data_IF_338971766141
#
_entry.id   IF_338971766141
#
_cell.length_a   1.000
_cell.length_b   1.000
_cell.length_c   1.000
_cell.angle_alpha   90.00
_cell.angle_beta   90.00
_cell.angle_gamma   90.00
#
_symmetry.space_group_name_H-M   'P 1'
#
loop_
_entity.id
_entity.type
_entity.pdbx_description
1 polymer ?
#
# COMPACT_ATOMS: atom_id res chain seq x y z
N UNK A 1 34.82 23.55 27.18
CA UNK A 1 35.92 23.11 25.99
C UNK A 1 34.85 23.13 24.55
N UNK A 2 34.59 23.68 23.55
CA UNK A 2 34.36 24.04 22.51
C UNK A 2 33.94 22.39 21.74
N UNK A 3 32.60 22.74 21.22
CA UNK A 3 31.94 21.60 20.65
C UNK A 3 32.61 21.22 19.04
N UNK A 4 33.55 22.07 18.36
CA UNK A 4 34.19 21.86 17.54
C UNK A 4 35.09 21.29 17.73
N UNK A 5 35.55 21.28 19.07
CA UNK A 5 37.18 20.53 19.21
C UNK A 5 36.96 19.18 20.08
N UNK A 6 35.92 18.75 20.05
CA UNK A 6 35.28 17.64 20.42
C UNK A 6 35.19 16.91 18.80
N UNK A 7 34.22 17.28 17.97
CA UNK A 7 34.58 16.85 16.81
C UNK A 7 35.62 16.69 16.40
N UNK A 8 36.50 17.70 15.83
CA UNK A 8 37.81 17.99 15.71
C UNK A 8 38.53 16.19 15.81
N UNK A 9 38.45 16.20 17.62
CA UNK A 9 39.25 15.40 17.84
C UNK A 9 38.75 14.16 17.67
N UNK A 10 37.05 13.39 18.01
CA UNK A 10 37.05 12.22 17.42
C UNK A 10 37.24 11.79 15.70
N UNK A 11 36.86 12.66 15.11
CA UNK A 11 37.72 12.54 13.06
C UNK A 11 38.86 12.11 13.44
N UNK A 12 40.01 13.00 13.88
CA UNK A 12 41.00 12.73 14.12
C UNK A 12 41.40 10.80 14.86
N UNK A 13 40.65 10.66 16.25
CA UNK A 13 40.46 9.74 16.70
C UNK A 13 39.91 8.32 15.42
N UNK A 14 39.83 8.46 15.08
CA UNK A 14 39.20 7.53 13.50
C UNK A 14 40.45 7.13 12.67
N UNK A 15 41.30 8.35 12.50
CA UNK A 15 42.27 7.65 11.66
C UNK A 15 43.38 6.85 12.76
N UNK A 16 44.11 7.31 13.27
CA UNK A 16 44.60 6.16 14.41
C UNK A 16 44.35 4.91 14.34
N UNK A 17 43.41 4.46 14.37
CA UNK A 17 42.91 2.89 14.17
C UNK A 17 42.03 2.69 13.33
N UNK A 18 41.50 2.79 12.16
CA UNK A 18 41.48 3.19 10.65
C UNK A 18 40.37 1.90 10.79
N UNK A 19 40.89 0.47 10.99
CA UNK A 19 40.39 -0.68 10.66
C UNK A 19 39.42 -1.06 11.89
N UNK A 20 39.26 -0.55 13.42
CA UNK A 20 38.39 -0.79 14.05
C UNK A 20 37.16 0.35 14.43
N UNK A 21 37.91 1.13 13.56
CA UNK A 21 36.98 2.33 13.53
C UNK A 21 35.84 2.21 12.29
N UNK A 22 36.55 1.65 11.29
CA UNK A 22 35.54 0.69 10.24
C UNK A 22 34.77 -0.06 10.72
N UNK A 23 34.93 -1.53 11.23
CA UNK A 23 34.26 -2.60 11.58
C UNK A 23 32.97 -1.95 12.69
N UNK A 24 33.26 -1.17 13.16
CA UNK A 24 32.50 -0.60 14.51
C UNK A 24 31.29 0.09 13.56
N UNK A 25 31.69 1.12 12.82
CA UNK A 25 30.58 2.14 11.82
C UNK A 25 30.18 0.91 10.81
N UNK A 26 30.53 -0.54 10.56
CA UNK A 26 29.96 -1.54 9.49
C UNK A 26 28.35 -1.49 10.23
N UNK A 27 28.94 -1.98 11.31
CA UNK A 27 27.23 -2.44 12.16
C UNK A 27 26.46 -1.39 11.66
N UNK A 28 26.86 -0.25 12.44
CA UNK A 28 25.95 0.90 12.44
C UNK A 28 25.11 1.23 10.38
N UNK A 29 25.96 1.26 9.74
CA UNK A 29 26.03 1.58 8.15
C UNK A 29 25.02 0.19 7.56
N UNK A 30 25.41 -1.09 7.72
CA UNK A 30 24.24 -2.04 7.52
C UNK A 30 22.65 -1.75 8.28
N UNK A 31 23.03 -1.53 9.69
CA UNK A 31 21.44 -1.30 10.42
C UNK A 31 20.59 -0.45 9.92
N UNK A 32 21.38 0.83 9.30
CA UNK A 32 20.77 2.10 8.69
C UNK A 32 19.84 1.97 7.35
N UNK A 33 21.30 1.13 6.63
CA UNK A 33 20.95 1.03 5.54
C UNK A 33 19.55 0.45 5.32
N UNK A 34 19.14 -1.19 5.99
CA UNK A 34 18.49 -2.04 5.77
C UNK A 34 17.10 -1.43 6.68
N UNK A 35 17.13 -0.37 7.75
CA UNK A 35 16.06 0.11 8.06
C UNK A 35 15.31 1.23 6.65
N UNK A 36 15.96 1.75 6.27
CA UNK A 36 16.07 2.78 4.94
C UNK A 36 15.43 1.59 3.81
N UNK A 37 15.69 0.87 3.15
CA UNK A 37 15.64 0.31 2.47
C UNK A 37 14.25 -0.59 2.74
N UNK A 38 13.73 -1.50 3.96
CA UNK A 38 12.63 -1.81 4.71
C UNK A 38 11.31 -1.17 4.72
N UNK A 39 11.77 0.04 4.97
CA UNK A 39 10.60 0.91 5.33
C UNK A 39 10.26 1.22 4.07
N UNK A 40 11.09 1.92 3.29
CA UNK A 40 10.76 2.48 2.28
C UNK A 40 9.98 1.56 1.29
N UNK A 41 9.99 0.10 0.98
CA UNK A 41 9.57 -1.17 0.33
C UNK A 41 7.90 -1.49 0.92
N UNK A 42 7.87 -1.24 2.10
CA UNK A 42 6.82 -1.15 3.11
C UNK A 42 5.98 0.12 2.91
N UNK A 43 5.99 1.19 2.78
CA UNK A 43 5.71 2.41 2.40
C UNK A 43 5.17 2.45 0.94
N UNK A 44 6.28 1.90 0.07
CA UNK A 44 6.04 1.66 -1.26
C UNK A 44 5.35 0.95 -1.63
N UNK A 45 4.89 -0.52 -1.07
CA UNK A 45 4.57 -1.54 -1.11
C UNK A 45 2.50 -0.77 -0.75
N UNK A 46 2.64 -0.25 0.23
CA UNK A 46 1.18 0.33 1.06
C UNK A 46 0.96 1.41 -0.32
N UNK A 47 1.46 2.00 -0.52
CA UNK A 47 0.89 3.02 -1.78
C UNK A 47 0.59 2.35 -2.58
N UNK A 48 1.41 1.46 -3.15
CA UNK A 48 1.20 0.76 -4.25
C UNK A 48 0.05 0.13 -4.53
N UNK A 49 -0.31 -0.88 -3.35
CA UNK A 49 -1.49 -1.07 -2.91
C UNK A 49 -2.66 -0.43 -3.26
N UNK A 50 -2.50 0.24 -2.64
CA UNK A 50 -3.77 1.45 -2.41
C UNK A 50 -4.43 2.48 -3.52
N UNK A 51 -3.09 2.69 -4.45
CA UNK A 51 -3.58 3.52 -5.44
C UNK A 51 -3.77 2.60 -6.23
N UNK A 52 -3.90 0.90 -6.26
CA UNK A 52 -4.34 0.04 -6.99
C UNK A 52 -6.04 -0.16 -6.72
N UNK A 53 -6.28 0.35 -5.74
CA UNK A 53 -7.84 0.17 -5.14
C UNK A 53 -8.29 1.31 -4.96
N UNK A 54 -7.79 2.22 -5.20
CA UNK A 54 -8.52 3.76 -5.53
C UNK A 54 -8.70 3.66 -6.67
N UNK A 55 -8.11 3.18 -7.96
CA UNK A 55 -8.73 3.29 -9.24
C UNK A 55 -9.90 2.42 -9.24
N UNK A 56 -10.29 1.17 -8.20
CA UNK A 56 -11.49 0.71 -8.55
C UNK A 56 -12.42 1.28 -8.12
N UNK A 57 -12.55 2.08 -6.64
CA UNK A 57 -13.00 3.02 -5.92
C UNK A 57 -12.91 2.61 -4.33
N UNK A 58 -12.19 2.87 -3.86
CA UNK A 58 -12.00 2.21 -2.62
C UNK A 58 -13.53 2.77 -1.40
N UNK A 59 -14.23 3.01 -1.72
CA UNK A 59 -15.93 3.20 -0.90
C UNK A 59 -16.93 2.52 -1.33
N UNK A 60 -16.54 1.52 -2.34
CA UNK A 60 -17.33 0.08 -2.99
C UNK A 60 -18.05 -0.86 -1.58
N UNK A 61 -18.81 -1.50 -1.68
CA UNK A 61 -19.31 -2.08 -1.26
C UNK A 61 -20.24 -3.06 -1.86
N UNK A 62 -19.94 -4.79 -2.25
CA UNK A 62 -20.21 -5.41 -3.20
C UNK A 62 -21.18 -6.54 -2.36
N UNK A 63 -22.10 -7.17 -2.71
CA UNK A 63 -23.45 -7.70 -2.33
C UNK A 63 -23.17 -8.96 -3.47
N UNK A 64 -22.96 -9.98 -2.73
CA UNK A 64 -23.47 -11.30 -4.17
C UNK A 64 -24.12 -12.33 -3.23
N UNK A 65 -24.69 -13.30 -4.19
CA UNK A 65 -25.42 -14.07 -3.77
C UNK A 65 -24.79 -15.10 -2.80
N UNK A 66 -24.69 -16.02 -2.45
CA UNK A 66 -24.40 -17.30 -1.66
C UNK A 66 -23.71 -16.88 -0.47
N UNK A 67 -23.54 -17.78 0.48
CA UNK A 67 -22.82 -18.10 2.04
C UNK A 67 -21.43 -17.96 1.76
N UNK A 68 -20.65 -17.30 2.24
CA UNK A 68 -19.02 -17.85 1.91
C UNK A 68 -19.25 -18.56 3.05
N UNK A 69 -19.77 -18.70 4.22
CA UNK A 69 -18.96 -19.74 5.22
C UNK A 69 -19.06 -21.14 5.04
N UNK A 70 -17.82 -21.38 5.34
CA UNK A 70 -17.52 -23.25 5.87
C UNK A 70 -18.25 -24.14 4.95
N UNK A 71 -17.90 -24.26 3.47
CA UNK A 71 -17.68 -25.14 2.88
C UNK A 71 -16.15 -25.07 1.87
N UNK A 72 -14.82 -25.79 2.08
CA UNK A 72 -13.83 -25.68 1.75
C UNK A 72 -13.92 -25.82 0.11
N UNK A 73 -14.61 -25.49 -0.49
CA UNK A 73 -14.26 -25.88 -1.80
C UNK A 73 -14.37 -23.60 -2.76
N UNK A 74 -14.00 -23.39 -4.01
CA UNK A 74 -14.00 -22.17 -4.76
C UNK A 74 -15.57 -22.08 -4.82
N UNK A 75 -15.82 -20.52 -5.01
CA UNK A 75 -16.80 -19.62 -4.82
C UNK A 75 -17.56 -20.01 -5.75
N UNK A 76 -17.97 -21.65 -6.17
CA UNK A 76 -19.07 -22.41 -7.61
C UNK A 76 -19.99 -22.29 -6.83
N UNK A 77 -21.11 -20.86 -7.14
CA UNK A 77 -21.96 -21.32 -7.84
C UNK A 77 -23.19 -22.27 -6.97
N UNK A 78 -23.03 -22.40 -5.85
CA UNK A 78 -24.44 -23.07 -5.26
C UNK A 78 -25.73 -21.89 -5.62
N UNK A 79 -26.45 -22.68 -6.44
CA UNK A 79 -27.69 -22.62 -6.15
C UNK A 79 -28.35 -21.78 -5.03
N UNK A 80 -28.12 -20.63 -5.05
CA UNK A 80 -28.75 -19.18 -3.78
C UNK A 80 -30.79 -19.81 -4.33
N UNK A 81 -31.33 -19.87 -3.04
CA UNK A 81 -32.49 -20.44 -2.82
C UNK A 81 -33.15 -19.03 -2.96
N UNK A 82 -32.80 -18.01 -2.44
CA UNK A 82 -32.87 -16.45 -3.14
C UNK A 82 -31.74 -15.68 -3.46
N UNK A 83 -32.56 -15.59 -5.09
CA UNK A 83 -31.53 -14.43 -5.80
C UNK A 83 -31.57 -12.88 -5.81
N UNK A 84 -30.77 -12.26 -6.00
CA UNK A 84 -30.30 -11.20 -5.64
C UNK A 84 -30.86 -10.09 -7.27
N UNK A 85 -32.07 -9.49 -6.78
CA UNK A 85 -32.95 -8.34 -8.08
C UNK A 85 -32.44 -7.42 -8.20
N UNK A 86 -32.32 -6.86 -9.12
CA UNK A 86 -32.70 -5.13 -9.40
C UNK A 86 -33.79 -4.74 -8.44
N UNK A 87 -34.80 -5.16 -8.05
CA UNK A 87 -35.61 -4.66 -7.35
C UNK A 87 -34.80 -4.72 -5.73
N UNK A 88 -34.14 -5.65 -5.38
CA UNK A 88 -33.25 -4.98 -4.10
C UNK A 88 -32.33 -3.85 -4.38
N UNK A 89 -31.94 -3.68 -5.45
CA UNK A 89 -30.96 -2.44 -5.73
C UNK A 89 -31.85 -1.29 -5.56
N UNK A 90 -33.33 -1.06 -6.44
CA UNK A 90 -33.94 -0.17 -5.79
C UNK A 90 -34.54 0.30 -4.24
N UNK A 91 -34.98 -1.08 -3.63
CA UNK A 91 -34.79 -1.40 -2.30
C UNK A 91 -34.11 -0.31 -1.10
N UNK A 92 -32.32 -0.78 -1.78
CA UNK A 92 -31.29 -0.15 -0.88
C UNK A 92 -31.56 1.38 -1.17
N UNK A 93 -31.52 1.74 -2.22
CA UNK A 93 -31.41 3.13 -2.89
C UNK A 93 -32.16 3.96 -2.01
N UNK A 94 -33.90 3.75 -2.15
CA UNK A 94 -34.69 4.00 -1.22
C UNK A 94 -34.45 4.10 0.24
N UNK A 95 -34.03 3.58 0.62
CA UNK A 95 -34.12 3.39 2.07
C UNK A 95 -32.87 3.86 2.67
N UNK A 96 -31.69 3.69 2.06
CA UNK A 96 -30.38 4.15 3.06
C UNK A 96 -30.14 5.35 2.35
N UNK A 97 -29.77 6.46 2.74
CA UNK A 97 -29.51 7.85 2.70
C UNK A 97 -27.93 7.87 2.43
N UNK A 98 -27.40 7.21 3.10
CA UNK A 98 -25.26 7.13 3.42
C UNK A 98 -25.34 6.32 1.63
N UNK A 99 -25.76 6.39 0.70
CA UNK A 99 -25.83 5.46 -0.16
C UNK A 99 -25.64 6.48 -1.58
N UNK A 100 -24.28 6.90 -2.29
CA UNK A 100 -24.44 7.71 -3.05
C UNK A 100 -24.53 7.38 -4.76
N UNK A 101 -23.90 5.99 -4.96
CA UNK A 101 -24.67 5.58 -5.90
C UNK A 101 -24.84 3.64 -6.13
N UNK A 102 -25.71 3.25 -6.61
CA UNK A 102 -25.92 2.01 -6.32
C UNK A 102 -26.36 1.68 -8.08
N UNK A 103 -25.95 -0.02 -8.36
CA UNK A 103 -26.10 -0.62 -9.75
C UNK A 103 -25.99 -1.99 -9.32
N UNK A 104 -27.35 -2.39 -9.95
CA UNK A 104 -27.30 -4.26 -10.11
C UNK A 104 -26.04 -4.26 -11.22
N UNK A 105 -25.70 -5.47 -11.36
CA UNK A 105 -24.41 -6.03 -12.17
C UNK A 105 -24.64 -7.48 -12.51
N UNK A 106 -25.33 -7.74 -14.18
CA UNK A 106 -24.84 -8.98 -14.64
C UNK A 106 -23.95 -9.11 -15.48
N UNK A 107 -23.07 -9.90 -15.26
CA UNK A 107 -21.88 -10.63 -16.44
C UNK A 107 -22.02 -11.79 -16.61
N UNK A 108 -21.62 -11.64 -18.34
CA UNK A 108 -21.20 -13.17 -18.73
C UNK A 108 -20.46 -13.24 -19.67
N UNK A 109 -19.81 -14.70 -20.86
CA UNK A 109 -18.41 -14.02 -21.48
C UNK A 109 -19.48 -14.53 -22.91
N UNK A 110 -19.71 -13.68 -23.90
CA UNK A 110 -20.58 -13.97 -24.97
C UNK A 110 -19.46 -13.60 -26.53
N UNK A 111 -19.80 -14.05 -27.37
CA UNK A 111 -19.78 -13.53 -28.42
C UNK A 111 -20.11 -12.01 -28.82
N UNK A 112 -19.68 -10.85 -29.59
CA UNK A 112 -19.60 -9.87 -30.06
C UNK A 112 -19.55 -10.17 -31.52
N UNK A 113 -20.08 -10.10 -32.36
CA UNK A 113 -19.92 -9.95 -33.92
C UNK A 113 -20.45 -8.71 -34.48
N UNK A 114 -19.56 -8.29 -35.80
CA UNK A 114 -20.21 -7.18 -36.32
C UNK A 114 -19.69 -7.69 -37.70
N UNK A 115 -19.96 -7.79 -39.25
CA UNK A 115 -19.87 -8.21 -40.25
C UNK A 115 -19.77 -9.71 -40.25
N UNK A 116 -18.18 -9.90 -40.73
CA UNK A 116 -17.02 -11.11 -40.86
C UNK A 116 -16.30 -11.35 -39.54
N UNK A 117 -16.34 -10.64 -38.54
CA UNK A 117 -15.49 -10.04 -37.54
C UNK A 117 -15.88 -10.92 -36.47
N UNK A 118 -15.66 -11.82 -35.09
CA UNK A 118 -15.65 -11.76 -33.86
C UNK A 118 -15.11 -11.77 -33.02
N UNK A 119 -15.19 -11.58 -31.76
CA UNK A 119 -14.53 -11.43 -30.62
C UNK A 119 -15.09 -12.55 -29.48
N UNK A 120 -14.60 -13.50 -28.31
CA UNK A 120 -15.22 -12.98 -27.03
C UNK A 120 -14.96 -12.16 -26.25
N UNK A 121 -15.79 -11.48 -25.69
CA UNK A 121 -16.23 -10.40 -24.49
C UNK A 121 -16.59 -10.94 -23.49
N UNK A 122 -16.25 -10.14 -22.65
CA UNK A 122 -17.09 -9.85 -21.77
C UNK A 122 -17.84 -8.84 -21.10
N UNK A 123 -19.16 -9.26 -21.51
CA UNK A 123 -20.15 -8.50 -21.52
C UNK A 123 -20.91 -8.12 -19.71
N UNK A 124 -20.99 -6.81 -19.92
CA UNK A 124 -22.07 -6.85 -18.42
C UNK A 124 -22.92 -5.59 -18.30
N UNK A 125 -23.77 -6.49 -17.72
CA UNK A 125 -25.23 -5.61 -17.78
C UNK A 125 -25.52 -4.66 -16.54
N UNK A 126 -25.86 -3.39 -16.58
CA UNK A 126 -25.72 -2.70 -15.76
C UNK A 126 -26.23 -1.47 -15.58
N UNK A 127 -26.01 -0.20 -14.93
CA UNK A 127 -26.83 1.17 -15.17
C UNK A 127 -26.16 1.83 -15.38
N UNK A 128 -26.37 3.17 -15.77
CA UNK A 128 -25.56 4.51 -15.71
C UNK A 128 -24.42 4.60 -14.32
N UNK A 129 -24.52 4.18 -13.60
CA UNK A 129 -24.06 4.70 -12.02
C UNK A 129 -22.87 3.74 -11.96
N UNK A 130 -23.09 2.63 -12.90
CA UNK A 130 -21.50 2.09 -12.80
C UNK A 130 -20.60 2.62 -13.25
N UNK A 131 -20.47 3.50 -14.27
CA UNK A 131 -19.62 5.00 -14.77
C UNK A 131 -19.20 5.33 -13.93
N UNK A 132 -19.49 5.90 -12.85
CA UNK A 132 -19.13 6.58 -11.49
C UNK A 132 -18.73 5.63 -10.41
N UNK A 133 -19.36 4.71 -9.82
CA UNK A 133 -18.92 3.75 -9.21
C UNK A 133 -17.28 3.36 -9.47
N UNK A 134 -17.42 2.33 -10.97
CA UNK A 134 -15.84 1.89 -11.71
C UNK A 134 -14.84 3.07 -12.00
N UNK A 135 -15.23 4.60 -12.30
CA UNK A 135 -14.31 5.67 -12.70
C UNK A 135 -14.35 5.62 -14.26
N UNK A 136 -15.34 4.92 -14.60
CA UNK A 136 -15.03 4.70 -15.89
C UNK A 136 -15.60 5.85 -16.90
N UNK A 137 -14.84 5.99 -17.72
CA UNK A 137 -15.03 7.30 -18.51
C UNK A 137 -14.76 7.09 -20.23
N UNK A 138 -15.89 7.73 -20.77
CA UNK A 138 -16.35 6.95 -22.28
C UNK A 138 -15.28 8.39 -22.93
N UNK A 139 -14.49 7.92 -24.24
CA UNK A 139 -13.76 8.06 -25.01
C UNK A 139 -14.36 9.52 -26.14
N UNK A 140 -15.49 8.67 -26.44
CA UNK A 140 -16.12 8.92 -27.59
C UNK A 140 -17.93 8.74 -27.67
N UNK A 141 -18.64 9.41 -27.96
CA UNK A 141 -20.06 9.05 -27.85
C UNK A 141 -20.25 9.35 -26.44
N UNK A 142 -21.42 8.95 -25.64
CA UNK A 142 -22.39 8.40 -24.56
C UNK A 142 -22.10 7.16 -23.77
N UNK A 143 -22.47 7.64 -22.56
CA UNK A 143 -22.33 6.11 -21.85
C UNK A 143 -24.00 5.54 -21.93
N UNK A 144 -24.37 4.27 -20.76
CA UNK A 144 -25.54 3.85 -20.81
C UNK A 144 -26.58 4.68 -20.20
N UNK A 145 -27.91 4.92 -20.94
CA UNK A 145 -28.74 5.98 -20.59
C UNK A 145 -29.28 4.95 -18.99
N UNK A 146 -29.95 5.91 -18.01
CA UNK A 146 -30.58 6.23 -16.72
C UNK A 146 -31.73 5.03 -16.99
N UNK A 147 -31.64 4.17 -15.67
CA UNK A 147 -32.91 3.62 -15.72
C UNK A 147 -34.22 4.13 -15.85
N UNK A 148 -34.65 4.84 -15.81
CA UNK A 148 -35.62 5.69 -16.27
C UNK A 148 -35.88 6.15 -17.79
N UNK A 149 -35.07 6.08 -18.42
CA UNK A 149 -34.73 6.62 -19.87
C UNK A 149 -34.61 5.03 -21.39
N UNK A 150 -34.55 3.77 -20.23
CA UNK A 150 -34.89 2.95 -20.88
C UNK A 150 -35.36 2.57 -22.33
N UNK A 151 -36.09 3.28 -22.75
CA UNK A 151 -36.87 2.75 -23.83
C UNK A 151 -35.65 2.42 -24.63
N UNK A 152 -34.46 2.66 -25.16
CA UNK A 152 -33.85 1.81 -25.77
C UNK A 152 -33.09 1.06 -25.45
N UNK A 153 -33.73 -0.28 -25.06
CA UNK A 153 -33.58 -1.41 -24.81
C UNK A 153 -31.66 -2.32 -25.24
N UNK A 154 -31.85 -1.55 -26.35
CA UNK A 154 -30.51 -2.52 -28.04
C UNK A 154 -29.51 -1.31 -27.95
N UNK A 155 -29.05 -1.43 -26.72
CA UNK A 155 -27.48 -0.26 -27.08
C UNK A 155 -26.75 -0.99 -26.24
N UNK A 156 -25.35 -0.46 -26.92
CA UNK A 156 -23.84 -0.69 -26.01
C UNK A 156 -22.75 0.18 -26.12
N UNK A 157 -22.33 0.21 -25.10
CA UNK A 157 -20.85 0.45 -24.91
C UNK A 157 -19.91 -0.56 -24.88
N UNK A 158 -18.53 0.29 -25.81
CA UNK A 158 -17.68 -1.19 -26.30
C UNK A 158 -15.96 -0.39 -25.86
N UNK A 159 -15.68 -1.38 -25.27
CA UNK A 159 -13.95 -1.13 -24.74
C UNK A 159 -13.17 -0.96 -25.73
N UNK A 160 -12.12 -0.32 -25.89
CA UNK A 160 -11.31 0.17 -26.73
C UNK A 160 -10.98 -1.27 -27.79
N UNK A 161 -10.25 -2.36 -26.92
CA UNK A 161 -9.72 -3.57 -27.91
C UNK A 161 -10.92 -3.74 -28.68
N UNK A 162 -12.50 -3.81 -28.22
CA UNK A 162 -13.16 -4.98 -28.48
C UNK A 162 -13.43 -3.94 -29.84
N UNK A 163 -13.45 -2.48 -29.63
CA UNK A 163 -13.69 -1.21 -31.07
C UNK A 163 -12.95 -1.76 -31.95
N UNK A 164 -11.18 -1.84 -31.42
CA UNK A 164 -10.42 -1.98 -32.64
C UNK A 164 -10.44 -3.58 -33.19
N UNK A 165 -10.89 -4.29 -32.56
CA UNK A 165 -10.94 -5.94 -33.17
C UNK A 165 -12.00 -5.39 -34.34
N UNK A 166 -13.15 -5.26 -33.61
CA UNK A 166 -14.44 -5.27 -34.43
C UNK A 166 -14.13 -4.32 -35.87
N UNK A 167 -14.05 -3.38 -35.64
CA UNK A 167 -13.98 -1.84 -36.39
C UNK A 167 -13.24 -1.57 -37.14
N UNK A 168 -11.89 -1.85 -36.53
CA UNK A 168 -10.71 -1.08 -36.65
C UNK A 168 -10.79 0.37 -36.90
N UNK A 169 -9.98 1.20 -37.90
CA UNK A 169 -10.32 2.69 -38.05
C UNK A 169 -12.13 3.23 -37.79
N UNK A 170 -12.90 2.24 -38.49
CA UNK A 170 -14.13 2.86 -38.69
C UNK A 170 -14.11 3.23 -37.64
N UNK A 171 -15.66 4.42 -37.06
CA UNK A 171 -16.27 4.64 -36.78
C UNK A 171 -17.43 3.76 -36.55
N UNK A 172 -17.46 3.51 -35.03
CA UNK A 172 -18.44 2.36 -34.44
C UNK A 172 -19.64 3.09 -33.90
N UNK A 173 -19.96 4.36 -33.47
CA UNK A 173 -20.97 4.94 -33.08
C UNK A 173 -22.32 4.84 -34.64
N UNK A 174 -23.25 4.41 -33.92
CA UNK A 174 -24.59 4.50 -34.63
C UNK A 174 -24.82 2.96 -35.64
N UNK A 175 -23.35 1.83 -35.02
CA UNK A 175 -23.55 0.77 -36.12
C UNK A 175 -24.62 -0.23 -35.23
N UNK A 176 -24.85 -1.40 -35.88
CA UNK A 176 -25.22 -2.53 -35.19
C UNK A 176 -24.56 -3.76 -34.82
N UNK A 177 -23.49 -4.19 -33.46
CA UNK A 177 -23.16 -5.22 -33.09
C UNK A 177 -24.23 -6.17 -32.79
N UNK A 178 -23.57 -7.48 -33.34
CA UNK A 178 -24.72 -8.88 -32.56
C UNK A 178 -24.10 -9.43 -31.00
N UNK A 179 -24.59 -9.55 -30.40
CA UNK A 179 -24.22 -9.72 -29.01
C UNK A 179 -24.68 -10.70 -28.23
N UNK A 180 -24.51 -12.12 -28.22
CA UNK A 180 -24.81 -13.51 -28.00
C UNK A 180 -26.14 -13.58 -29.04
N UNK A 181 -26.48 -13.60 -30.44
CA UNK A 181 -27.46 -13.11 -30.99
C UNK A 181 -28.32 -12.33 -31.36
N UNK A 182 -28.36 -11.26 -30.06
CA UNK A 182 -28.98 -10.09 -30.27
C UNK A 182 -28.74 -8.53 -30.72
N UNK A 183 -29.24 -7.86 -31.88
CA UNK A 183 -28.69 -6.56 -31.87
C UNK A 183 -28.60 -5.62 -30.99
N UNK A 184 -27.31 -4.55 -30.91
CA UNK A 184 -27.28 -3.48 -30.04
C UNK A 184 -26.50 -2.29 -30.80
N UNK A 185 -26.90 -1.13 -30.60
CA UNK A 185 -26.33 0.15 -31.45
C UNK A 185 -25.61 0.16 -30.46
N UNK A 186 -24.02 0.52 -30.80
CA UNK A 186 -22.99 1.45 -30.37
C UNK A 186 -23.26 2.64 -30.26
N UNK A 187 -23.18 3.10 -28.76
CA UNK A 187 -23.50 4.44 -28.70
C UNK A 187 -22.30 4.96 -27.56
N UNK A 188 -21.54 4.27 -27.75
CA UNK A 188 -20.11 4.83 -26.83
C UNK A 188 -18.90 4.35 -26.97
N UNK A 189 -17.30 4.34 -26.40
CA UNK A 189 -16.60 3.76 -26.93
C UNK A 189 -15.56 4.22 -25.41
N UNK A 190 -15.63 3.45 -24.84
CA UNK A 190 -14.39 3.64 -23.63
C UNK A 190 -13.20 3.95 -23.73
N UNK A 191 -12.94 4.71 -23.12
CA UNK A 191 -11.18 5.33 -22.88
C UNK A 191 -10.54 4.26 -22.01
N UNK A 192 -9.46 4.05 -22.99
CA UNK A 192 -8.48 2.68 -22.11
C UNK A 192 -8.04 3.15 -20.97
N UNK A 193 -8.29 1.87 -20.69
CA UNK A 193 -7.80 2.09 -18.67
C UNK A 193 -6.83 0.88 -18.47
N UNK A 194 -6.55 -0.33 -19.69
CA UNK A 194 -5.77 -1.37 -19.39
C UNK A 194 -5.97 -2.53 -18.35
N UNK A 195 -4.74 -3.26 -17.80
CA UNK A 195 -4.86 -4.23 -17.12
C UNK A 195 -5.19 -3.70 -15.57
N UNK A 196 -6.44 -3.61 -15.02
CA UNK A 196 -6.68 -4.02 -13.50
C UNK A 196 -7.02 -5.69 -12.96
N UNK A 197 -6.04 -5.52 -11.52
CA UNK A 197 -5.92 -6.87 -10.91
C UNK A 197 -6.14 -8.02 -12.18
N UNK A 198 -5.68 -8.00 -13.08
CA UNK A 198 -5.56 -9.10 -13.70
C UNK A 198 -6.78 -9.07 -14.86
N UNK A 199 -7.99 -8.40 -14.33
CA UNK A 199 -8.87 -8.04 -15.67
C UNK A 199 -8.72 -7.16 -16.99
N UNK A 200 -8.61 -7.18 -17.87
CA UNK A 200 -8.49 -6.11 -19.15
C UNK A 200 -10.00 -5.47 -19.36
N UNK A 201 -9.85 -3.92 -18.71
CA UNK A 201 -11.18 -3.23 -18.58
C UNK A 201 -11.41 -2.51 -20.21
N UNK A 202 -10.33 -2.49 -21.03
CA UNK A 202 -10.75 -2.70 -22.35
C UNK A 202 -11.00 -3.60 -23.22
N UNK A 203 -11.28 -5.01 -22.90
CA UNK A 203 -11.77 -6.35 -23.35
C UNK A 203 -13.26 -6.46 -22.75
N UNK A 204 -14.19 -5.28 -22.27
CA UNK A 204 -15.50 -5.60 -21.82
C UNK A 204 -16.58 -4.60 -22.87
N UNK A 205 -17.37 -4.97 -22.60
CA UNK A 205 -18.86 -4.34 -23.50
C UNK A 205 -19.83 -4.05 -22.72
N UNK A 206 -20.47 -3.25 -22.29
CA UNK A 206 -21.51 -2.56 -21.16
C UNK A 206 -23.23 -2.51 -22.46
N UNK A 207 -23.83 -2.81 -22.00
CA UNK A 207 -25.36 -2.72 -21.79
C UNK A 207 -26.22 -2.58 -20.59
N UNK A 208 -27.44 -2.39 -20.82
CA UNK A 208 -28.23 -2.13 -20.18
C UNK A 208 -28.65 -3.17 -19.21
N UNK A 209 -29.10 -3.30 -17.76
CA UNK A 209 -29.21 -4.17 -16.83
C UNK A 209 -30.35 -5.40 -17.01
N UNK A 210 -31.94 -4.60 -17.94
CA UNK A 210 -32.93 -4.95 -18.44
C UNK A 210 -32.30 -5.99 -19.66
N UNK A 211 -31.97 -5.37 -20.51
CA UNK A 211 -31.24 -6.03 -21.92
C UNK A 211 -30.19 -7.39 -21.34
N UNK A 212 -29.39 -7.16 -20.43
CA UNK A 212 -28.89 -8.39 -19.87
C UNK A 212 -29.54 -9.52 -19.65
N UNK A 213 -31.00 -9.04 -18.44
CA UNK A 213 -31.36 -10.06 -17.87
C UNK A 213 -32.64 -10.84 -19.36
N UNK A 214 -32.65 -10.09 -20.09
CA UNK A 214 -33.46 -10.40 -21.94
C UNK A 214 -32.65 -11.40 -22.48
N UNK A 215 -31.66 -11.04 -22.24
CA UNK A 215 -30.18 -11.95 -22.86
C UNK A 215 -29.99 -13.46 -22.47
N UNK A 216 -29.78 -13.25 -20.47
CA UNK A 216 -29.16 -14.47 -20.27
C UNK A 216 -30.93 -15.49 -20.13
N UNK A 217 -31.67 -14.74 -20.21
CA UNK A 217 -32.90 -15.67 -19.73
C UNK A 217 -33.00 -15.52 -18.13
N UNK A 218 -33.06 -14.75 -17.38
CA UNK A 218 -32.74 -14.92 -15.91
C UNK A 218 -32.38 -13.76 -15.02
N UNK A 219 -34.20 -13.20 -14.50
CA UNK A 219 -34.52 -11.89 -13.88
C UNK A 219 -32.98 -11.53 -12.40
N UNK A 220 -32.12 -12.92 -12.69
CA UNK A 220 -31.09 -12.45 -11.29
C UNK A 220 -29.92 -11.44 -11.71
N UNK A 221 -29.28 -10.80 -10.56
CA UNK A 221 -28.15 -9.92 -10.89
C UNK A 221 -27.26 -11.05 -9.70
N UNK A 222 -25.87 -11.08 -10.46
CA UNK A 222 -25.00 -11.66 -10.02
C UNK A 222 -23.90 -10.55 -9.12
N UNK A 223 -24.03 -9.20 -8.86
CA UNK A 223 -23.69 -8.16 -8.02
C UNK A 223 -24.33 -7.58 -8.25
N UNK A 224 -24.38 -6.77 -6.77
CA UNK A 224 -25.08 -5.53 -6.48
C UNK A 224 -23.91 -4.28 -6.00
N UNK A 225 -23.76 -3.65 -6.44
CA UNK A 225 -22.42 -2.59 -6.33
C UNK A 225 -22.93 -1.55 -5.58
N UNK A 226 -22.38 -0.99 -4.58
CA UNK A 226 -22.92 0.49 -3.46
C UNK A 226 -21.89 0.71 -3.72
N UNK A 227 -21.93 2.12 -3.80
CA UNK A 227 -20.80 3.39 -3.32
C UNK A 227 -21.14 4.23 -2.60
N UNK A 228 -20.39 4.29 -1.05
CA UNK A 228 -20.47 5.22 -0.17
C UNK A 228 -19.57 6.79 -0.58
N UNK A 229 -20.59 7.93 0.39
CA UNK A 229 -20.03 8.82 0.27
C UNK A 229 -18.96 9.07 0.77
N UNK A 230 -18.29 8.65 2.06
CA UNK A 230 -17.30 8.64 2.90
C UNK A 230 -16.72 7.23 3.22
N UNK A 231 -15.55 6.84 2.68
CA UNK A 231 -14.99 5.35 3.95
C UNK A 231 -15.57 5.29 4.98
N UNK A 232 -16.03 6.14 5.97
CA UNK A 232 -16.88 6.00 7.38
C UNK A 232 -18.16 5.48 7.10
N UNK A 233 -18.63 5.45 6.10
CA UNK A 233 -19.97 5.17 5.79
C UNK A 233 -20.32 4.05 5.47
N UNK A 234 -19.23 3.59 5.27
CA UNK A 234 -19.08 1.87 4.59
C UNK A 234 -19.54 0.77 5.98
N UNK A 235 -19.36 0.39 7.36
CA UNK A 235 -20.37 0.05 8.23
C UNK A 235 -21.30 0.06 8.65
N UNK A 236 -22.20 1.18 8.42
CA UNK A 236 -23.51 1.66 8.36
C UNK A 236 -24.19 1.33 7.42
N UNK A 237 -23.87 1.31 6.15
CA UNK A 237 -24.21 1.24 4.71
C UNK A 237 -24.58 -0.56 4.44
N UNK A 238 -23.44 -1.23 5.18
CA UNK A 238 -23.14 -2.46 4.67
C UNK A 238 -24.53 -3.04 6.11
N UNK A 239 -24.47 -2.47 6.95
CA UNK A 239 -25.57 -3.42 8.10
C UNK A 239 -27.05 -2.94 8.09
N UNK A 240 -26.71 -1.21 7.32
CA UNK A 240 -28.68 -1.52 6.78
C UNK A 240 -28.80 -1.73 5.45
N UNK A 241 -27.86 -2.42 4.29
CA UNK A 241 -28.17 -2.66 3.19
C UNK A 241 -28.57 -4.55 3.28
N UNK A 242 -27.63 -5.07 4.80
CA UNK A 242 -28.17 -6.43 4.82
C UNK A 242 -29.37 -6.55 5.36
N UNK A 243 -29.54 -5.76 6.45
CA UNK A 243 -31.14 -5.60 6.80
C UNK A 243 -31.94 -5.66 5.98
N UNK A 244 -31.93 -4.56 4.69
CA UNK A 244 -33.03 -4.45 3.66
C UNK A 244 -33.08 -5.90 2.69
N UNK A 245 -31.72 -6.21 2.83
CA UNK A 245 -32.17 -7.77 1.61
C UNK A 245 -32.99 -8.73 2.46
N UNK A 246 -32.05 -9.33 3.81
CA UNK A 246 -32.64 -9.69 4.59
C UNK A 246 -34.40 -10.13 4.84
N UNK A 247 -34.75 -9.23 5.07
CA UNK A 247 -35.69 -8.83 4.96
C UNK A 247 -36.84 -9.27 4.08
N UNK A 248 -36.23 -8.92 2.89
CA UNK A 248 -36.87 -9.03 1.13
C UNK A 248 -36.60 -10.59 0.88
N UNK A 249 -35.62 -11.58 1.79
CA UNK A 249 -35.63 -12.91 1.67
C UNK A 249 -35.97 -13.21 2.75
N UNK A 250 -37.08 -12.86 3.00
CA UNK A 250 -37.88 -14.11 4.30
C UNK A 250 -37.19 -13.59 5.12
N UNK A 251 -36.17 -13.31 5.63
CA UNK A 251 -35.59 -13.51 6.67
C UNK A 251 -33.98 -14.03 7.08
N UNK A 252 -33.90 -14.96 5.58
CA UNK A 252 -32.71 -15.78 5.25
C UNK A 252 -31.50 -15.06 4.66
N UNK A 253 -30.46 -15.39 5.37
CA UNK A 253 -29.16 -14.37 4.74
C UNK A 253 -28.52 -15.27 3.35
N UNK A 254 -28.86 -15.31 2.42
CA UNK A 254 -28.57 -16.14 1.49
C UNK A 254 -27.42 -15.23 0.47
N UNK A 255 -26.41 -14.02 0.58
CA UNK A 255 -26.08 -13.23 0.59
C UNK A 255 -24.89 -13.35 1.19
N UNK A 256 -23.82 -12.39 0.59
CA UNK A 256 -22.73 -12.02 1.63
C UNK A 256 -22.44 -10.55 0.86
N UNK A 257 -22.49 -9.85 1.93
CA UNK A 257 -21.61 -8.20 1.41
C UNK A 257 -20.36 -8.56 2.27
N UNK A 258 -19.73 -7.98 0.99
CA UNK A 258 -18.31 -7.37 1.26
C UNK A 258 -17.91 -6.22 0.87
N UNK A 259 -17.03 -6.01 1.50
CA UNK A 259 -16.00 -4.30 1.21
C UNK A 259 -14.93 -3.77 0.96
N UNK A 260 -14.24 -3.49 0.16
CA UNK A 260 -12.91 -3.61 -0.22
C UNK A 260 -12.25 -2.81 0.55
N UNK A 261 -12.37 -2.19 1.59
CA UNK A 261 -11.72 -1.48 2.91
C UNK A 261 -11.56 -2.57 3.48
N UNK A 262 -12.38 -3.66 3.72
CA UNK A 262 -11.19 -4.93 4.87
C UNK A 262 -10.43 -5.39 4.37
N UNK A 263 -10.66 -5.58 2.80
CA UNK A 263 -9.57 -6.31 2.18
C UNK A 263 -8.27 -5.88 2.11
N UNK A 264 -8.19 -4.28 1.53
CA UNK A 264 -7.08 -3.23 1.86
C UNK A 264 -6.65 -3.05 3.28
N UNK A 265 -7.47 -2.88 4.46
CA UNK A 265 -7.06 -3.24 5.70
C UNK A 265 -6.53 -4.39 6.18
N UNK A 266 -6.82 -5.66 5.35
CA UNK A 266 -6.01 -6.77 5.78
C UNK A 266 -4.50 -6.89 5.22
N UNK A 267 -4.35 -6.37 4.04
CA UNK A 267 -3.16 -5.92 3.42
C UNK A 267 -2.35 -5.16 3.99
N UNK A 268 -2.94 -4.08 4.30
CA UNK A 268 -1.71 -3.03 5.73
C UNK A 268 -1.62 -3.36 6.89
N UNK A 269 -2.60 -4.66 7.20
CA UNK A 269 -2.47 -5.15 8.26
C UNK A 269 -0.71 -6.21 7.91
N UNK A 270 -0.78 -7.02 7.34
CA UNK A 270 0.24 -7.79 6.59
C UNK A 270 1.26 -7.09 6.76
N UNK A 271 1.38 -5.99 5.85
CA UNK A 271 2.67 -4.75 5.37
C UNK A 271 3.27 -4.71 6.78
N UNK A 272 2.24 -3.94 7.64
CA UNK A 272 2.81 -3.79 9.32
C UNK A 272 3.41 -4.61 9.88
N UNK A 273 2.72 -6.00 9.83
CA UNK A 273 3.29 -7.14 10.56
C UNK A 273 4.69 -7.51 10.04
N UNK A 274 4.79 -7.54 8.80
CA UNK A 274 5.75 -7.53 7.93
C UNK A 274 7.40 -6.44 8.70
N UNK A 275 6.74 -5.24 8.66
CA UNK A 275 7.61 -3.95 9.40
C UNK A 275 8.02 -4.31 10.10
N UNK A 276 7.22 -4.46 10.75
CA UNK A 276 7.68 -4.77 12.98
C UNK A 276 8.93 -5.99 12.32
N UNK A 277 8.45 -7.39 11.93
CA UNK A 277 9.33 -8.38 12.03
C UNK A 277 10.75 -8.00 11.36
N UNK A 278 10.82 -7.15 10.38
CA UNK A 278 12.09 -6.79 9.70
C UNK A 278 12.61 -5.92 10.71
N UNK A 279 11.98 -4.94 11.40
CA UNK A 279 12.29 -3.71 11.91
C UNK A 279 12.93 -4.58 12.79
N UNK A 280 12.56 -5.57 13.69
CA UNK A 280 13.15 -6.15 15.07
C UNK A 280 14.71 -6.60 14.57
N UNK A 281 14.43 -6.94 13.40
CA UNK A 281 15.88 -7.75 12.77
C UNK A 281 16.78 -6.48 12.55
N UNK A 282 16.34 -5.69 12.29
CA UNK A 282 16.91 -4.51 12.21
C UNK A 282 17.47 -3.51 13.18
N UNK A 283 17.32 -3.66 14.45
CA UNK A 283 16.78 -3.55 15.58
C UNK A 283 18.38 -4.14 16.15
N UNK A 284 18.29 -5.52 16.49
CA UNK A 284 19.31 -6.49 16.43
C UNK A 284 20.16 -6.37 15.82
N UNK A 285 20.29 -5.61 14.93
CA UNK A 285 21.70 -5.14 14.04
C UNK A 285 22.11 -4.10 14.58
N UNK A 286 22.01 -3.16 14.79
CA UNK A 286 22.02 -1.86 15.37
C UNK A 286 22.21 -1.88 17.09
N UNK A 287 21.73 -3.13 17.82
CA UNK A 287 22.42 -3.14 18.82
C UNK A 287 23.51 -3.88 18.93
N UNK A 288 23.93 -4.98 17.91
CA UNK A 288 24.97 -5.40 17.63
C UNK A 288 26.55 -4.42 17.45
N UNK A 289 26.06 -3.63 16.07
CA UNK A 289 26.54 -2.27 16.35
C UNK A 289 26.84 -1.28 17.45
N UNK A 290 26.03 -1.16 18.35
CA UNK A 290 26.26 -0.18 19.71
C UNK A 290 27.07 -1.10 20.73
N UNK A 291 26.66 -2.22 20.61
CA UNK A 291 27.69 -3.00 21.51
C UNK A 291 29.40 -3.17 20.65
N UNK A 292 29.38 -2.77 19.60
CA UNK A 292 30.79 -2.62 19.04
C UNK A 292 31.25 -1.02 18.98
N UNK A 293 30.49 -0.16 19.24
CA UNK A 293 30.76 1.21 19.79
C UNK A 293 31.05 1.32 21.29
N UNK A 294 30.52 0.40 22.26
CA UNK A 294 30.63 0.72 23.39
C UNK A 294 32.19 -0.16 24.00
N UNK A 295 32.68 -1.53 23.18
CA UNK A 295 33.52 -2.08 23.34
C UNK A 295 35.24 -1.32 22.65
N UNK A 296 34.56 -0.42 21.55
CA UNK A 296 35.79 0.83 21.39
C UNK A 296 35.81 1.87 22.17
N UNK A 297 35.05 2.29 22.65
CA UNK A 297 35.07 3.21 23.48
C UNK A 297 35.99 2.76 25.28
N UNK A 298 35.43 1.51 25.00
CA UNK A 298 35.80 1.25 26.66
C UNK A 298 37.44 0.97 26.48
N UNK A 299 37.95 0.68 25.13
CA UNK A 299 39.38 0.45 24.86
C UNK A 299 39.88 2.09 24.42
N UNK A 300 39.06 2.96 24.15
CA UNK A 300 40.17 4.13 23.79
C UNK A 300 40.42 4.80 25.27
N UNK A 301 38.78 4.65 26.09
CA UNK A 301 39.36 4.84 27.96
C UNK A 301 40.64 4.04 28.04
N UNK A 302 40.59 3.62 27.92
CA UNK A 302 41.88 2.04 28.65
C UNK A 302 43.01 3.19 27.97
N UNK A 303 43.25 3.38 27.00
CA UNK A 303 44.35 4.23 26.26
C UNK A 303 44.37 5.37 26.37
N UNK A 304 43.77 6.13 26.94
CA UNK A 304 43.53 7.45 27.41
C UNK A 304 43.58 7.98 28.43
N UNK A 305 43.40 6.50 29.43
CA UNK A 305 43.25 6.87 31.00
C UNK A 305 44.33 7.91 31.82
N UNK A 306 45.98 8.16 30.95
CA UNK A 306 46.65 8.92 31.58
C UNK A 306 46.07 10.24 31.27
N UNK A 307 45.57 10.63 30.14
CA UNK A 307 44.85 12.10 29.79
C UNK A 307 43.75 12.46 30.36
N UNK A 308 42.61 11.37 30.81
CA UNK A 308 41.84 11.72 31.59
C UNK A 308 41.91 11.82 33.15
N UNK A 309 43.09 11.15 33.68
CA UNK A 309 43.59 11.43 34.65
C UNK A 309 44.27 12.96 35.09
N UNK A 310 44.85 13.46 34.35
CA UNK A 310 45.48 14.61 33.84
C UNK A 310 44.26 15.86 33.93
N UNK A 311 43.53 16.00 33.18
CA UNK A 311 42.51 16.46 32.96
C UNK A 311 41.66 16.99 34.26
N UNK A 312 41.26 15.40 34.84
CA UNK A 312 40.89 15.94 36.03
C UNK A 312 41.63 16.38 37.57
N UNK A 313 42.82 16.12 37.24
CA UNK A 313 43.88 16.94 38.04
C UNK A 313 43.82 18.39 38.38
N UNK A 314 43.51 19.01 36.75
CA UNK A 314 43.49 20.24 36.42
C UNK A 314 41.92 20.62 36.38
N UNK A 315 41.24 20.29 36.60
CA UNK A 315 39.74 20.51 37.39
C UNK A 315 38.78 20.04 36.71
N UNK A 316 38.69 19.63 35.47
CA UNK A 316 37.80 18.90 34.74
C UNK A 316 36.83 18.29 35.61
N UNK A 317 35.65 18.83 35.60
CA UNK A 317 34.13 17.87 36.36
C UNK A 317 34.04 16.33 35.41
N UNK A 318 33.18 16.08 36.43
CA UNK A 318 32.82 14.49 35.85
C UNK A 318 31.79 14.42 34.70
N UNK A 319 30.95 15.67 34.54
CA UNK A 319 29.98 16.34 33.94
C UNK A 319 30.72 16.54 32.58
N UNK A 320 31.98 17.15 32.27
CA UNK A 320 32.97 17.49 31.13
C UNK A 320 33.26 16.38 30.54
N UNK A 321 33.85 15.43 31.06
CA UNK A 321 34.44 13.92 31.06
C UNK A 321 33.21 13.23 30.35
N UNK A 322 32.13 13.22 30.84
CA UNK A 322 30.92 12.54 30.26
C UNK A 322 30.78 13.02 29.21
N UNK A 323 30.47 14.46 29.21
CA UNK A 323 29.71 15.00 27.95
C UNK A 323 30.65 14.66 26.48
N UNK A 324 32.24 14.68 26.76
CA UNK A 324 32.56 14.75 25.76
C UNK A 324 32.97 13.21 25.32
N UNK A 325 32.59 12.07 26.06
CA UNK A 325 32.67 11.17 25.74
C UNK A 325 31.62 10.77 24.76
N UNK A 326 30.36 10.83 25.34
CA UNK A 326 29.03 11.29 24.55
C UNK A 326 29.07 11.94 23.56
N UNK A 327 29.65 12.95 23.05
CA UNK A 327 29.50 13.23 21.96
C UNK A 327 30.56 12.72 21.15
N UNK A 328 31.68 12.06 21.58
CA UNK A 328 32.68 11.21 20.12
C UNK A 328 31.46 9.94 20.24
N UNK A 329 31.10 9.29 20.96
CA UNK A 329 30.13 8.21 20.37
C UNK A 329 29.10 8.48 19.68
N UNK A 330 28.12 9.88 19.85
CA UNK A 330 27.45 10.44 19.30
C UNK A 330 27.66 11.01 17.69
N UNK A 331 29.20 11.41 17.95
CA UNK A 331 29.54 12.01 16.62
C UNK A 331 30.05 10.03 15.35
N UNK A 332 30.23 9.26 16.30
CA UNK A 332 31.04 7.78 15.03
C UNK A 332 29.52 7.43 15.01
N UNK A 333 28.49 7.15 15.95
CA UNK A 333 27.42 6.46 15.31
C UNK A 333 26.59 7.60 14.09
N UNK A 334 26.58 8.99 14.55
CA UNK A 334 25.96 9.90 13.11
C UNK A 334 26.82 9.83 11.72
N UNK A 335 28.22 9.86 11.88
CA UNK A 335 28.63 9.76 10.85
C UNK A 335 28.10 8.20 10.08
N UNK A 336 28.32 7.03 10.60
CA UNK A 336 27.92 5.86 10.69
C UNK A 336 26.29 6.04 9.58
N UNK A 337 25.72 6.87 10.53
CA UNK A 337 24.21 6.95 10.48
C UNK A 337 23.65 7.58 8.54
N UNK A 338 24.74 8.78 8.61
CA UNK A 338 24.59 9.31 7.78
C UNK A 338 25.26 8.56 6.63
N UNK A 339 26.20 7.64 6.07
CA UNK A 339 26.95 6.80 5.29
C UNK A 339 25.81 5.46 5.19
N UNK A 340 25.07 4.93 6.42
CA UNK A 340 23.84 4.34 6.11
C UNK A 340 23.13 4.56 5.57
N UNK A 341 22.64 5.77 5.65
CA UNK A 341 21.40 7.00 4.87
C UNK A 341 21.75 6.52 3.72
N UNK A 342 23.07 7.51 3.23
CA UNK A 342 23.41 7.44 1.62
C UNK A 342 23.75 6.21 0.68
N UNK A 343 23.97 5.09 1.62
CA UNK A 343 24.15 3.62 1.28
C UNK A 343 22.58 3.10 0.75
N UNK A 344 21.87 3.54 1.79
CA UNK A 344 20.44 2.74 1.58
C UNK A 344 19.71 3.48 0.92
N UNK A 345 19.74 4.58 0.52
CA UNK A 345 19.15 5.56 -0.51
C UNK A 345 19.71 5.51 -1.53
N UNK A 346 20.93 5.08 -1.95
CA UNK A 346 21.71 4.99 -3.39
C UNK A 346 21.16 3.37 -3.70
N UNK A 347 21.35 2.31 -2.58
CA UNK A 347 20.42 1.16 -3.15
C UNK A 347 19.13 1.40 -3.44
N UNK A 348 18.20 1.90 -2.86
CA UNK A 348 16.85 1.96 -3.34
C UNK A 348 16.68 2.93 -4.50
N UNK A 349 17.51 3.93 -5.16
CA UNK A 349 17.35 4.16 -6.01
C UNK A 349 18.41 3.19 -7.79
N UNK A 350 18.98 2.83 -7.29
CA UNK A 350 19.81 1.97 -7.89
C UNK A 350 18.76 0.27 -8.26
N UNK A 351 17.80 0.33 -7.43
CA UNK A 351 16.45 -1.21 -7.56
C UNK A 351 15.64 -0.29 -8.12
N UNK A 352 15.02 0.83 -8.01
CA UNK A 352 14.34 1.20 -8.44
C UNK A 352 14.36 1.31 -10.05
N UNK A 353 15.80 1.71 -10.47
CA UNK A 353 16.52 2.10 -12.17
C UNK A 353 16.35 0.22 -12.66
N UNK A 354 16.82 -0.75 -11.97
CA UNK A 354 16.43 -1.99 -12.42
C UNK A 354 15.61 -2.82 -12.39
N UNK A 355 14.60 -2.68 -11.59
CA UNK A 355 13.38 -2.72 -11.25
C UNK A 355 11.78 -1.67 -11.50
N UNK A 356 11.34 -1.80 -13.16
CA UNK A 356 10.51 -0.65 -13.31
C UNK A 356 9.39 -0.76 -12.41
N UNK A 357 9.02 -1.59 -11.59
CA UNK A 357 7.53 -2.03 -10.77
C UNK A 357 7.83 -1.98 -9.61
N UNK A 358 9.16 -2.24 -9.05
CA UNK A 358 9.19 -1.85 -7.48
C UNK A 358 8.51 -0.44 -6.89
N UNK A 359 7.43 -0.42 -6.12
CA UNK A 359 7.23 0.27 -5.69
C UNK A 359 8.21 0.76 -4.50
N UNK A 360 9.19 1.70 -4.93
CA UNK A 360 10.07 2.21 -3.75
C UNK A 360 9.89 3.18 -3.50
N UNK A 361 9.35 4.05 -2.49
CA UNK A 361 9.49 5.73 -1.68
C UNK A 361 10.32 6.00 -0.58
N UNK A 362 11.20 6.77 -0.73
CA UNK A 362 11.95 7.02 0.20
C UNK A 362 11.53 8.12 0.56
N UNK A 363 11.05 8.49 1.95
CA UNK A 363 10.52 9.44 2.52
C UNK A 363 10.85 10.07 3.44
N UNK A 364 11.03 11.38 3.27
CA UNK A 364 12.11 12.02 4.68
C UNK A 364 12.30 11.67 5.77
N UNK A 365 11.02 11.76 6.22
CA UNK A 365 10.15 10.98 7.92
C UNK A 365 11.14 9.68 7.82
N UNK A 366 11.30 8.27 6.91
CA UNK A 366 12.26 7.57 6.98
C UNK A 366 13.50 7.72 6.86
N UNK A 367 14.06 8.95 6.25
CA UNK A 367 15.55 9.24 7.11
C UNK A 367 15.70 10.18 8.04
N UNK A 368 14.68 10.70 8.04
CA UNK A 368 14.88 11.23 9.75
C UNK A 368 14.66 10.36 10.99
N UNK A 369 14.03 9.36 10.49
CA UNK A 369 13.94 8.71 11.64
C UNK A 369 15.11 7.62 11.67
N UNK A 370 15.66 7.57 10.77
CA UNK A 370 16.93 6.11 10.50
C UNK A 370 17.96 7.18 11.37
N UNK A 371 18.49 8.27 10.74
CA UNK A 371 19.23 9.38 11.55
C UNK A 371 18.91 9.48 13.02
N UNK A 372 18.10 9.94 13.92
CA UNK A 372 17.77 10.08 15.11
C UNK A 372 17.93 8.30 15.66
N UNK A 373 17.51 7.39 15.38
CA UNK A 373 17.83 6.11 16.04
C UNK A 373 19.36 5.96 15.93
N UNK A 374 19.99 5.97 14.65
CA UNK A 374 21.29 5.67 14.98
C UNK A 374 22.16 6.84 15.82
N UNK A 375 21.76 7.55 15.65
CA UNK A 375 22.34 8.76 16.94
C UNK A 375 21.62 8.27 18.77
N UNK A 376 20.57 7.96 18.61
CA UNK A 376 19.93 7.47 20.04
C UNK A 376 20.90 6.34 20.14
N UNK A 377 21.12 5.21 19.31
CA UNK A 377 22.05 4.16 19.50
C UNK A 377 23.51 4.37 20.16
N UNK A 378 24.46 5.24 19.30
CA UNK A 378 25.30 5.66 19.52
C UNK A 378 25.72 6.40 21.04
N UNK A 379 24.41 7.44 21.37
CA UNK A 379 24.30 7.64 23.08
C UNK A 379 24.47 6.69 24.02
N UNK A 380 24.05 6.00 23.91
CA UNK A 380 23.09 5.05 24.51
C UNK A 380 24.05 3.56 24.90
N UNK A 381 24.93 3.47 23.86
CA UNK A 381 26.09 2.57 23.96
C UNK A 381 27.17 3.09 24.44
N UNK A 382 27.16 4.87 24.33
CA UNK A 382 28.12 5.54 24.69
C UNK A 382 28.32 5.90 26.34
N UNK A 383 27.27 5.75 27.11
CA UNK A 383 26.92 6.12 28.01
C UNK A 383 27.62 5.54 29.09
N UNK A 384 27.65 3.95 29.20
CA UNK A 384 28.12 3.01 30.22
C UNK A 384 29.95 3.41 29.96
N UNK A 385 30.66 3.52 29.16
CA UNK A 385 32.05 3.97 28.63
C UNK A 385 31.85 5.58 29.23
N UNK A 386 31.10 6.43 29.10
CA UNK A 386 31.43 8.05 29.49
C UNK A 386 31.20 8.02 31.15
N UNK A 387 30.48 6.96 31.33
CA UNK A 387 30.19 7.31 33.09
C UNK A 387 31.67 6.69 33.80
N UNK A 388 32.04 5.44 33.29
CA UNK A 388 33.11 4.12 33.75
C UNK A 388 34.35 5.75 33.49
N UNK A 389 34.59 6.15 33.29
CA UNK A 389 35.65 7.28 32.81
C UNK A 389 34.91 8.58 33.45
N UNK A 390 33.99 9.07 33.54
CA UNK A 390 34.11 10.14 34.57
C UNK A 390 34.20 10.03 35.97
N UNK A 391 34.25 8.66 36.79
CA UNK A 391 34.43 8.15 37.61
C UNK A 391 35.78 7.61 38.04
N UNK A 392 36.58 7.49 37.51
CA UNK A 392 37.88 7.36 37.18
C UNK A 392 38.83 8.33 38.46
N UNK A 393 39.18 7.50 39.40
CA UNK A 393 40.16 8.39 40.07
C UNK A 393 41.50 9.11 39.70
N UNK A 394 41.79 10.23 40.02
CA UNK A 394 42.96 11.47 39.15
C UNK A 394 43.88 10.81 39.29
N UNK A 395 44.33 10.53 40.99
CA UNK A 395 45.51 10.14 41.17
C UNK A 395 46.07 8.64 40.74
N UNK A 396 44.86 7.09 40.98
CA UNK A 396 45.14 6.33 40.24
C UNK A 396 45.45 6.34 38.38
N UNK A 397 44.60 7.04 37.68
CA UNK A 397 44.95 7.25 36.87
C UNK A 397 45.88 8.03 35.83
N UNK A 398 46.71 8.62 36.67
CA UNK A 398 48.20 9.30 36.74
C UNK A 398 49.28 8.64 36.88
N UNK A 399 48.95 7.38 37.37
CA UNK A 399 49.87 6.10 38.00
C UNK A 399 49.77 4.81 37.25
N UNK A 400 48.56 5.14 36.02
CA UNK A 400 48.69 3.97 35.20
C UNK A 400 49.55 4.37 33.97
N UNK A 401 50.57 2.75 33.82
CA UNK A 401 51.35 2.97 33.07
C UNK A 401 50.95 1.97 31.19
#
# INVERSE_FOLDING_TARGET
>A
MDFTDSIKNALKGLTVNWFRSILTMLGIIIGVASVIILISIGEGAKKYISDQFSDMGTNIIIITPGKTETTGGPPMITETVNKLTVDDSVAIKKQCNLVESITPVNFATTYIKYENRSRNCFIIGSTNEIQQIRRLYVEIGSFLPPVEQMSEKHVCVLGKTVKDDLFGGANPLGKMASIGGTKYRVIGIMKSKGMSLGLNLDDLAFIPVKASQELFNSDDVKEILISTRSMADIPAVERQSRAIIKKRHHNNEDFTVTNQAALLSAFQSILTVLTYAVSGIAGISLIVGGIGIMNIMLISIVERTREIGLRKAVGATRHDIMNKFLIESATISGIGGILGITMGVSACLFTAFLVEDLPLKVSLWTVMVAFLFSVTVGIVSGLYPAWKAAKMDPVEAIRYE
#
